data_IF_408474477781
#
_entry.id   IF_408474477781
#
_cell.length_a   1.000
_cell.length_b   1.000
_cell.length_c   1.000
_cell.angle_alpha   90.00
_cell.angle_beta   90.00
_cell.angle_gamma   90.00
#
_symmetry.space_group_name_H-M   'P 1'
#
loop_
_entity.id
_entity.type
_entity.pdbx_description
1 polymer ?
#
# COMPACT_ATOMS: atom_id res chain seq x y z
N UNK A 1 -3.45 15.96 12.79
CA UNK A 1 -2.72 15.95 14.01
C UNK A 1 -2.17 17.70 13.87
N UNK A 2 -2.07 18.52 14.44
CA UNK A 2 -0.68 19.68 14.61
C UNK A 2 0.55 19.77 14.86
N UNK A 3 1.61 19.00 13.86
CA UNK A 3 2.79 19.36 14.52
C UNK A 3 3.36 20.69 14.12
N UNK A 4 3.75 21.31 15.50
CA UNK A 4 4.23 22.91 15.62
C UNK A 4 5.79 22.37 15.03
N UNK A 5 6.86 22.72 14.01
CA UNK A 5 8.23 22.59 14.05
C UNK A 5 8.78 23.26 15.52
N UNK A 6 8.81 22.52 16.11
CA UNK A 6 9.92 22.75 17.14
C UNK A 6 11.72 22.64 17.05
N UNK A 7 11.96 23.72 17.00
CA UNK A 7 13.52 24.19 17.29
C UNK A 7 14.22 22.92 16.41
N UNK A 8 14.65 23.69 15.36
CA UNK A 8 16.00 23.19 14.63
C UNK A 8 17.29 23.03 15.78
N UNK A 9 17.45 21.98 16.53
CA UNK A 9 18.75 21.40 17.41
C UNK A 9 19.68 21.12 16.35
N UNK A 10 21.06 22.35 16.58
CA UNK A 10 22.39 21.42 16.15
C UNK A 10 23.05 20.60 16.78
N UNK A 11 22.97 19.61 15.80
CA UNK A 11 23.87 18.65 16.20
C UNK A 11 25.37 18.33 16.02
N UNK A 12 26.28 19.10 17.23
CA UNK A 12 27.33 19.09 17.04
C UNK A 12 28.15 17.54 16.88
N UNK A 13 28.17 17.05 15.52
CA UNK A 13 28.72 15.61 15.76
C UNK A 13 30.51 15.94 15.62
N UNK A 14 31.03 15.46 16.76
CA UNK A 14 32.40 14.74 16.77
C UNK A 14 33.03 13.82 16.56
N UNK A 15 33.64 13.21 15.27
CA UNK A 15 33.95 11.71 14.66
C UNK A 15 35.19 11.81 15.32
N UNK A 16 35.42 10.78 16.37
CA UNK A 16 36.62 10.05 16.59
C UNK A 16 36.84 8.74 15.81
N UNK A 17 38.09 8.34 15.39
CA UNK A 17 37.90 6.94 14.76
C UNK A 17 38.69 5.82 15.15
N UNK A 18 38.38 4.63 15.76
CA UNK A 18 38.83 3.83 16.17
C UNK A 18 38.78 2.97 15.08
N UNK A 19 39.59 1.78 14.49
CA UNK A 19 39.23 0.68 13.71
C UNK A 19 39.78 -0.23 14.04
N UNK A 20 39.00 -1.65 15.27
CA UNK A 20 38.96 -2.64 15.04
C UNK A 20 38.43 -3.10 14.52
N UNK A 21 38.91 -4.50 13.42
CA UNK A 21 37.80 -4.91 12.55
C UNK A 21 37.99 -6.35 13.48
N UNK A 22 36.60 -7.04 13.64
CA UNK A 22 35.98 -8.06 13.28
C UNK A 22 34.96 -8.66 13.30
N UNK A 23 33.77 -9.24 12.53
CA UNK A 23 32.87 -9.75 12.49
C UNK A 23 31.76 -9.69 11.46
N UNK A 24 31.16 -10.37 10.92
CA UNK A 24 30.69 -11.82 11.43
C UNK A 24 30.73 -13.22 10.49
N UNK A 25 29.94 -13.68 11.33
CA UNK A 25 29.22 -15.67 10.99
C UNK A 25 28.80 -15.25 9.70
N UNK A 26 29.15 -16.52 8.83
CA UNK A 26 27.86 -15.86 7.33
C UNK A 26 26.52 -16.90 8.17
N UNK A 27 25.49 -16.09 7.45
CA UNK A 27 24.16 -17.02 7.73
C UNK A 27 23.94 -18.03 6.37
N UNK A 28 24.13 -19.18 6.24
CA UNK A 28 24.17 -20.27 5.04
C UNK A 28 22.45 -19.75 4.60
N UNK A 29 22.62 -19.25 3.29
CA UNK A 29 21.84 -18.79 2.33
C UNK A 29 20.71 -20.17 2.24
N UNK A 30 19.30 -19.96 2.22
CA UNK A 30 18.46 -21.37 1.64
C UNK A 30 19.44 -21.33 0.07
N UNK A 31 19.53 -22.45 -0.05
CA UNK A 31 20.22 -23.32 -1.90
C UNK A 31 19.35 -22.59 -2.56
N UNK A 32 19.03 -22.17 -3.47
CA UNK A 32 18.21 -21.75 -4.71
C UNK A 32 19.04 -22.54 -5.73
N UNK A 33 18.14 -23.28 -6.46
CA UNK A 33 18.51 -23.74 -7.74
C UNK A 33 18.57 -23.00 -8.33
N UNK A 34 19.62 -22.96 -9.65
CA UNK A 34 19.74 -22.66 -10.98
C UNK A 34 19.90 -23.53 -12.13
N UNK A 35 18.97 -23.35 -12.57
CA UNK A 35 18.04 -22.93 -12.83
C UNK A 35 16.97 -23.82 -12.29
N UNK A 36 15.40 -22.37 -11.84
CA UNK A 36 14.57 -23.07 -11.00
C UNK A 36 14.29 -24.62 -11.53
N UNK A 37 14.04 -25.29 -10.70
CA UNK A 37 13.21 -26.68 -10.95
C UNK A 37 11.62 -26.10 -11.43
N UNK A 38 11.13 -27.37 -11.70
CA UNK A 38 10.13 -27.72 -12.33
C UNK A 38 8.65 -27.80 -10.95
N UNK A 39 8.28 -26.86 -10.59
CA UNK A 39 7.48 -26.96 -9.42
C UNK A 39 6.29 -27.91 -9.72
N UNK A 40 5.99 -28.14 -10.84
CA UNK A 40 4.73 -29.59 -11.08
C UNK A 40 5.15 -30.78 -10.32
N UNK A 41 6.54 -31.46 -10.53
CA UNK A 41 7.37 -32.46 -10.21
C UNK A 41 8.64 -32.60 -9.39
N UNK A 42 8.80 -31.46 -9.42
CA UNK A 42 10.77 -31.58 -8.84
C UNK A 42 10.95 -30.40 -7.53
N UNK A 43 11.83 -30.73 -6.96
CA UNK A 43 12.25 -29.86 -5.43
C UNK A 43 13.42 -29.44 -5.35
N UNK A 44 13.78 -28.40 -4.95
CA UNK A 44 15.36 -27.91 -5.06
C UNK A 44 16.22 -29.16 -3.53
N UNK A 45 16.75 -29.48 -4.13
CA UNK A 45 17.26 -30.06 -2.85
C UNK A 45 19.22 -30.29 -3.15
N UNK A 46 19.58 -29.26 -2.30
CA UNK A 46 21.56 -29.13 -1.99
C UNK A 46 21.84 -28.58 -3.49
N UNK A 47 21.02 -27.66 -4.02
CA UNK A 47 21.32 -27.00 -5.45
C UNK A 47 21.15 -27.63 -6.94
N UNK A 48 20.49 -29.08 -6.75
CA UNK A 48 19.99 -29.42 -7.84
C UNK A 48 18.47 -30.34 -7.73
N UNK A 49 17.40 -30.11 -8.71
CA UNK A 49 16.64 -30.39 -8.86
C UNK A 49 16.25 -31.65 -8.60
N UNK A 50 15.49 -32.38 -8.14
CA UNK A 50 14.93 -33.83 -7.68
C UNK A 50 13.89 -34.10 -8.20
N UNK A 51 13.10 -35.27 -8.40
CA UNK A 51 12.15 -35.49 -9.31
C UNK A 51 11.26 -36.29 -7.74
N UNK A 52 10.34 -35.44 -7.38
CA UNK A 52 9.23 -35.68 -6.17
C UNK A 52 8.16 -36.89 -6.17
N UNK A 53 7.81 -36.70 -7.85
CA UNK A 53 7.16 -37.30 -8.32
C UNK A 53 7.63 -38.35 -9.55
N UNK A 54 6.63 -39.50 -10.04
CA UNK A 54 7.43 -40.10 -11.11
C UNK A 54 6.84 -38.82 -13.05
N UNK A 55 7.75 -38.52 -13.29
CA UNK A 55 7.67 -37.83 -14.60
C UNK A 55 5.87 -37.55 -15.36
N UNK A 56 5.83 -36.38 -15.68
CA UNK A 56 4.70 -35.39 -15.27
C UNK A 56 3.31 -36.45 -15.24
N UNK A 57 2.93 -36.22 -14.26
CA UNK A 57 1.88 -37.11 -13.50
C UNK A 57 0.47 -37.32 -14.74
N UNK A 58 0.49 -36.50 -16.44
CA UNK A 58 -0.49 -37.02 -17.29
C UNK A 58 -1.27 -36.03 -16.98
N UNK A 59 -1.89 -35.31 -18.09
CA UNK A 59 -3.09 -34.73 -18.25
C UNK A 59 -4.54 -35.17 -17.17
N UNK A 60 -4.73 -34.64 -16.39
CA UNK A 60 -5.76 -34.33 -15.35
C UNK A 60 -5.16 -35.02 -13.88
N UNK A 61 -3.90 -34.23 -13.75
CA UNK A 61 -3.38 -34.97 -12.35
C UNK A 61 -2.45 -33.86 -11.86
N UNK A 62 -2.14 -33.65 -10.63
CA UNK A 62 -1.08 -33.25 -10.23
C UNK A 62 -0.21 -34.04 -9.26
N UNK A 63 1.12 -33.16 -8.88
CA UNK A 63 1.83 -34.31 -8.26
C UNK A 63 1.37 -33.62 -6.35
N UNK A 64 1.19 -34.62 -5.62
CA UNK A 64 0.92 -34.04 -4.19
C UNK A 64 2.18 -34.50 -3.49
N UNK A 65 2.66 -33.51 -3.15
CA UNK A 65 3.80 -33.10 -2.46
C UNK A 65 4.37 -33.66 -1.31
N UNK A 66 2.99 -34.28 -0.71
CA UNK A 66 2.86 -35.04 0.64
C UNK A 66 2.83 -36.49 1.06
N UNK A 67 2.18 -36.87 -0.21
CA UNK A 67 2.55 -38.26 -0.65
C UNK A 67 3.15 -39.08 -1.85
N UNK A 68 3.81 -38.35 -1.93
CA UNK A 68 4.93 -38.32 -3.47
C UNK A 68 3.86 -39.04 -4.58
N UNK A 69 3.12 -38.73 -4.53
CA UNK A 69 1.82 -39.64 -5.77
C UNK A 69 1.36 -38.52 -6.85
N UNK A 70 0.86 -38.89 -7.74
CA UNK A 70 0.08 -38.07 -8.90
C UNK A 70 -1.27 -38.49 -8.47
N UNK A 71 -2.13 -37.55 -7.72
CA UNK A 71 -3.61 -37.39 -7.90
C UNK A 71 -4.52 -36.96 -9.18
N UNK A 72 -5.59 -37.14 -8.73
CA UNK A 72 -6.53 -36.55 -9.76
C UNK A 72 -6.40 -35.06 -9.30
N UNK A 73 -6.73 -34.49 -10.47
CA UNK A 73 -6.85 -32.67 -10.54
C UNK A 73 -8.33 -33.05 -9.64
N UNK A 74 -8.12 -31.63 -8.47
CA UNK A 74 -9.36 -31.87 -7.84
C UNK A 74 -10.36 -30.63 -8.15
N UNK A 75 -9.97 -30.12 -9.46
CA UNK A 75 -10.70 -29.21 -10.25
C UNK A 75 -11.34 -29.65 -11.33
N UNK A 76 -10.75 -30.90 -11.70
CA UNK A 76 -11.70 -32.00 -12.40
C UNK A 76 -13.03 -32.87 -11.83
N UNK A 77 -12.90 -32.78 -10.90
CA UNK A 77 -14.30 -33.28 -10.64
C UNK A 77 -15.47 -32.47 -11.09
N UNK A 78 -15.34 -32.27 -12.77
CA UNK A 78 -16.63 -32.38 -13.03
C UNK A 78 -17.89 -33.04 -13.31
N UNK A 79 -18.46 -32.82 -12.18
CA UNK A 79 -20.11 -33.30 -11.68
C UNK A 79 -20.26 -32.02 -12.37
N UNK A 80 -21.09 -32.40 -14.21
CA UNK A 80 -22.25 -31.57 -15.19
C UNK A 80 -23.24 -31.73 -13.76
N UNK A 81 -23.36 -30.59 -12.91
CA UNK A 81 -24.13 -30.67 -12.51
C UNK A 81 -25.25 -29.55 -13.37
N UNK A 82 -25.82 -30.31 -14.23
CA UNK A 82 -26.73 -29.45 -15.39
C UNK A 82 -28.10 -29.03 -14.71
N UNK A 83 -27.97 -28.15 -13.71
CA UNK A 83 -29.44 -27.76 -13.39
C UNK A 83 -29.87 -27.46 -11.59
N UNK A 84 -29.93 -27.23 -11.07
CA UNK A 84 -30.36 -26.64 -9.75
C UNK A 84 -31.12 -27.50 -8.95
N UNK A 85 -30.74 -28.39 -8.33
CA UNK A 85 -31.41 -30.04 -7.78
C UNK A 85 -32.94 -29.14 -7.01
N UNK A 86 -32.90 -28.48 -6.59
CA UNK A 86 -34.54 -27.67 -6.17
C UNK A 86 -35.69 -27.09 -7.39
N UNK A 87 -36.79 -26.65 -7.06
CA UNK A 87 -37.43 -25.73 -7.95
C UNK A 87 -36.74 -24.24 -8.10
N UNK A 88 -36.29 -23.84 -9.44
CA UNK A 88 -36.36 -22.66 -9.74
C UNK A 88 -36.62 -22.51 -11.32
N UNK A 89 -37.39 -21.18 -10.79
CA UNK A 89 -38.51 -21.26 -12.11
C UNK A 89 -38.44 -20.41 -13.05
N UNK A 90 -37.36 -19.67 -12.54
CA UNK A 90 -37.11 -18.46 -14.15
C UNK A 90 -35.46 -19.23 -14.46
N UNK A 91 -34.60 -20.07 -13.64
CA UNK A 91 -33.64 -20.53 -14.34
C UNK A 91 -32.44 -20.12 -14.07
N UNK A 92 -32.36 -18.94 -13.66
CA UNK A 92 -30.91 -18.19 -13.33
C UNK A 92 -30.17 -19.10 -11.71
N UNK A 93 -30.06 -20.27 -11.80
CA UNK A 93 -29.81 -21.35 -10.40
C UNK A 93 -30.21 -20.19 -9.09
N UNK A 94 -30.99 -19.52 -8.73
CA UNK A 94 -31.55 -19.48 -7.39
C UNK A 94 -32.70 -19.95 -7.25
N UNK A 95 -32.45 -21.55 -5.96
CA UNK A 95 -33.75 -21.52 -6.23
C UNK A 95 -35.27 -20.91 -5.58
N UNK A 96 -36.57 -21.48 -5.85
CA UNK A 96 -37.40 -20.83 -5.76
C UNK A 96 -37.83 -20.27 -4.07
N UNK A 97 -36.98 -21.21 -2.58
CA UNK A 97 -37.30 -21.11 -1.62
C UNK A 97 -36.07 -19.83 -1.36
N UNK A 98 -35.71 -19.44 -1.73
CA UNK A 98 -34.49 -18.66 -1.53
C UNK A 98 -35.06 -17.14 -2.02
N UNK A 99 -35.63 -17.07 -3.27
CA UNK A 99 -35.64 -15.96 -4.21
C UNK A 99 -37.42 -15.78 -3.02
N UNK A 100 -37.96 -16.22 -2.84
CA UNK A 100 -39.43 -16.35 -2.54
C UNK A 100 -40.63 -15.44 -3.25
N UNK A 101 -42.21 -15.94 -2.66
CA UNK A 101 -42.99 -15.45 -3.85
C UNK A 101 -43.85 -14.13 -3.64
N UNK A 102 -42.55 -12.72 -2.73
CA UNK A 102 -43.37 -11.70 -2.99
C UNK A 102 -42.62 -10.98 -4.81
N UNK A 103 -42.87 -9.81 -4.89
CA UNK A 103 -42.94 -9.25 -6.04
C UNK A 103 -42.54 -7.96 -5.90
N UNK A 104 -40.96 -8.03 -5.49
CA UNK A 104 -39.83 -6.46 -5.23
C UNK A 104 -40.11 -5.23 -5.58
N UNK A 105 -40.05 -5.58 -7.29
CA UNK A 105 -39.80 -4.42 -7.93
C UNK A 105 -41.38 -4.13 -8.66
N UNK A 106 -42.45 -4.76 -8.27
CA UNK A 106 -44.13 -4.46 -8.55
C UNK A 106 -44.31 -4.81 -9.77
N UNK A 107 -43.69 -5.38 -10.78
CA UNK A 107 -44.00 -5.46 -11.77
C UNK A 107 -44.77 -6.46 -12.29
N UNK A 108 -45.59 -7.65 -11.79
CA UNK A 108 -46.42 -7.96 -11.24
C UNK A 108 -45.57 -10.22 -11.94
N UNK A 109 -44.51 -9.71 -12.23
CA UNK A 109 -43.65 -11.05 -12.02
C UNK A 109 -43.47 -11.41 -10.52
N UNK A 110 -43.43 -12.84 -9.93
CA UNK A 110 -42.92 -12.60 -8.50
C UNK A 110 -41.42 -12.72 -8.55
N UNK A 111 -40.59 -12.51 -7.30
CA UNK A 111 -39.45 -13.14 -7.27
C UNK A 111 -38.95 -14.45 -8.02
N UNK A 112 -39.18 -15.14 -7.84
CA UNK A 112 -39.08 -16.59 -7.88
C UNK A 112 -39.10 -17.08 -9.54
N UNK A 113 -39.76 -16.48 -10.57
CA UNK A 113 -40.22 -15.99 -11.99
C UNK A 113 -39.81 -14.97 -12.86
N UNK A 114 -39.21 -14.14 -11.72
CA UNK A 114 -38.16 -12.82 -12.33
C UNK A 114 -36.87 -12.92 -12.60
N UNK A 115 -36.27 -12.49 -13.84
CA UNK A 115 -34.62 -12.40 -13.76
C UNK A 115 -33.84 -11.24 -13.28
N UNK A 116 -34.50 -10.22 -12.69
CA UNK A 116 -34.31 -8.89 -12.35
C UNK A 116 -35.32 -8.62 -10.70
N UNK A 117 -35.07 -9.51 -9.57
CA UNK A 117 -36.00 -9.21 -9.06
C UNK A 117 -36.42 -7.68 -8.30
N UNK A 118 -35.71 -7.11 -8.10
CA UNK A 118 -35.52 -5.14 -7.54
C UNK A 118 -35.54 -4.28 -8.54
N UNK A 119 -35.41 -4.85 -10.19
CA UNK A 119 -35.63 -4.08 -11.10
C UNK A 119 -34.47 -2.70 -11.13
N UNK A 120 -33.35 -3.37 -11.03
CA UNK A 120 -32.63 -2.70 -10.59
C UNK A 120 -32.04 -2.93 -12.23
N UNK A 121 -31.83 -3.34 -13.25
CA UNK A 121 -31.33 -3.51 -14.28
C UNK A 121 -30.08 -4.48 -14.75
N UNK A 122 -29.68 -5.50 -13.33
CA UNK A 122 -28.76 -6.05 -12.94
C UNK A 122 -29.75 -7.56 -12.70
N UNK A 123 -29.11 -8.79 -12.66
CA UNK A 123 -29.66 -10.11 -13.09
C UNK A 123 -29.49 -10.48 -11.73
N UNK A 124 -30.27 -10.70 -10.92
CA UNK A 124 -30.13 -11.53 -9.50
C UNK A 124 -28.77 -13.02 -9.56
N UNK A 125 -29.02 -13.74 -10.18
CA UNK A 125 -27.38 -14.79 -10.28
C UNK A 125 -25.94 -13.96 -10.49
N UNK A 126 -26.27 -12.70 -10.67
CA UNK A 126 -25.15 -11.68 -10.50
C UNK A 126 -24.87 -11.28 -9.36
N UNK A 127 -26.10 -11.13 -8.66
CA UNK A 127 -25.56 -10.43 -7.17
C UNK A 127 -25.64 -11.20 -6.51
N UNK A 128 -26.06 -12.40 -6.44
CA UNK A 128 -26.16 -13.82 -5.68
C UNK A 128 -24.52 -14.31 -5.08
N UNK A 129 -23.92 -13.39 -6.41
CA UNK A 129 -22.20 -13.75 -6.05
C UNK A 129 -21.78 -15.12 -6.32
N UNK A 130 -22.55 -16.17 -6.64
CA UNK A 130 -21.93 -17.21 -6.97
C UNK A 130 -22.92 -17.87 -7.93
N UNK A 131 -22.82 -19.01 -9.09
CA UNK A 131 -23.62 -19.53 -9.83
C UNK A 131 -23.80 -20.69 -8.97
N UNK A 132 -23.57 -20.94 -7.98
CA UNK A 132 -23.69 -22.68 -7.72
C UNK A 132 -25.08 -22.50 -6.97
N UNK A 133 -26.26 -23.09 -6.75
CA UNK A 133 -27.48 -23.39 -6.90
C UNK A 133 -27.28 -23.97 -5.20
N UNK A 134 -28.26 -23.08 -4.24
CA UNK A 134 -28.54 -22.97 -3.04
C UNK A 134 -27.25 -23.20 -1.81
N UNK A 135 -26.09 -22.33 -2.21
CA UNK A 135 -25.70 -21.10 -1.33
C UNK A 135 -26.75 -20.59 -0.97
N UNK A 136 -26.02 -19.72 -0.19
CA UNK A 136 -26.86 -18.56 0.93
C UNK A 136 -27.05 -17.42 -0.17
N UNK A 137 -27.30 -16.78 -0.66
CA UNK A 137 -27.19 -15.51 -1.50
C UNK A 137 -26.17 -14.57 -0.54
N UNK A 138 -25.58 -13.55 -1.07
CA UNK A 138 -24.89 -12.34 -0.86
C UNK A 138 -25.49 -11.28 -0.33
N UNK A 139 -25.06 -10.98 0.82
CA UNK A 139 -25.88 -9.48 1.54
C UNK A 139 -24.68 -8.88 1.86
N UNK A 140 -24.37 -7.89 1.11
CA UNK A 140 -23.35 -6.83 0.87
C UNK A 140 -23.16 -5.88 2.26
N UNK A 141 -24.29 -5.13 2.81
CA UNK A 141 -24.12 -4.70 3.84
C UNK A 141 -25.36 -4.89 4.79
N UNK A 142 -24.81 -6.50 5.40
CA UNK A 142 -25.41 -7.12 6.15
C UNK A 142 -26.81 -6.71 6.87
N UNK A 143 -27.10 -6.12 5.88
CA UNK A 143 -28.80 -5.29 6.62
C UNK A 143 -30.00 -6.75 6.15
N UNK A 144 -30.23 -7.59 6.12
CA UNK A 144 -30.73 -9.10 6.01
C UNK A 144 -31.57 -8.70 4.51
N UNK A 145 -31.65 -7.94 3.91
CA UNK A 145 -32.21 -8.28 2.46
C UNK A 145 -30.12 -8.94 1.64
N UNK A 146 -31.22 -9.84 1.10
CA UNK A 146 -29.86 -9.82 -0.27
C UNK A 146 -29.62 -9.28 -1.22
N UNK A 147 -28.46 -9.14 -1.76
CA UNK A 147 -28.30 -7.94 -3.01
C UNK A 147 -29.16 -7.83 -3.93
N UNK A 148 -29.73 -8.97 -4.38
CA UNK A 148 -30.83 -9.48 -5.42
C UNK A 148 -31.92 -9.22 -5.15
N UNK A 149 -32.58 -8.35 -4.61
CA UNK A 149 -33.76 -7.97 -3.64
C UNK A 149 -33.75 -6.16 -2.70
N UNK A 150 -32.29 -5.67 -3.30
CA UNK A 150 -32.09 -4.62 -2.29
C UNK A 150 -31.56 -3.57 -3.23
N UNK A 151 -32.00 -2.01 -3.39
CA UNK A 151 -31.85 -1.40 -4.27
C UNK A 151 -30.79 -0.60 -3.75
N UNK A 152 -29.70 -0.61 -3.12
CA UNK A 152 -28.76 -0.04 -2.57
C UNK A 152 -27.90 -0.76 -1.44
N UNK A 153 -26.93 -1.83 -2.37
CA UNK A 153 -27.04 -3.18 -1.86
C UNK A 153 -25.59 -3.21 -0.93
N UNK A 154 -24.94 -2.27 -1.32
CA UNK A 154 -23.85 -1.38 0.02
C UNK A 154 -24.15 -0.22 0.72
N UNK A 155 -25.25 0.16 0.81
CA UNK A 155 -25.91 0.99 1.35
C UNK A 155 -24.54 2.90 1.64
N UNK A 156 -24.29 2.77 0.32
CA UNK A 156 -23.64 4.05 0.18
C UNK A 156 -24.87 5.21 0.05
N UNK A 157 -26.02 5.09 -0.34
CA UNK A 157 -26.85 5.68 -0.85
C UNK A 157 -27.09 6.09 -2.09
N UNK A 158 -26.10 5.65 -2.89
CA UNK A 158 -26.37 5.17 -4.33
C UNK A 158 -26.91 4.12 -4.85
N UNK A 159 -28.04 4.09 -5.91
CA UNK A 159 -28.98 3.01 -5.79
C UNK A 159 -28.33 2.11 -6.92
N UNK A 160 -28.21 0.67 -6.33
CA UNK A 160 -27.88 -0.41 -7.59
C UNK A 160 -28.15 0.07 -8.84
N UNK A 161 -29.34 0.29 -9.25
CA UNK A 161 -29.92 1.09 -10.93
C UNK A 161 -29.29 1.85 -11.87
N UNK A 162 -28.19 3.00 -10.73
CA UNK A 162 -27.05 3.99 -10.97
C UNK A 162 -26.06 3.12 -11.47
N UNK A 163 -25.34 2.09 -10.84
CA UNK A 163 -24.53 1.54 -10.54
C UNK A 163 -24.11 0.15 -11.48
N UNK A 164 -25.05 -0.50 -12.25
CA UNK A 164 -25.46 -0.91 -13.30
C UNK A 164 -24.92 -0.66 -14.37
N UNK A 165 -24.54 0.81 -14.16
CA UNK A 165 -24.14 1.87 -15.35
C UNK A 165 -24.84 1.62 -16.85
N UNK A 166 -25.49 1.00 -17.27
CA UNK A 166 -26.66 0.56 -18.15
C UNK A 166 -28.03 0.29 -18.22
N UNK A 167 -28.89 0.27 -18.83
CA UNK A 167 -30.17 -0.39 -18.54
C UNK A 167 -30.68 -1.56 -19.21
N UNK A 168 -29.29 -2.30 -18.97
CA UNK A 168 -29.24 -3.67 -19.83
C UNK A 168 -29.01 -4.88 -18.98
N UNK A 169 -30.16 -5.73 -18.70
CA UNK A 169 -29.43 -6.83 -17.99
C UNK A 169 -28.45 -7.85 -18.34
N UNK A 170 -28.40 -8.04 -19.89
CA UNK A 170 -27.26 -9.08 -20.65
C UNK A 170 -25.86 -8.34 -20.20
N UNK A 171 -25.82 -7.41 -19.86
CA UNK A 171 -24.27 -6.81 -19.36
C UNK A 171 -23.99 -6.78 -18.44
N UNK A 172 -22.63 -6.76 -17.41
CA UNK A 172 -21.90 -7.01 -16.80
C UNK A 172 -22.27 -5.34 -15.57
N UNK A 173 -22.74 -5.78 -14.20
CA UNK A 173 -22.44 -4.31 -14.00
C UNK A 173 -21.20 -3.53 -13.59
N UNK A 174 -21.28 -1.96 -13.73
CA UNK A 174 -19.96 -1.46 -13.43
C UNK A 174 -18.85 -2.03 -12.53
N UNK A 175 -17.66 -1.38 -13.01
CA UNK A 175 -16.53 -1.91 -12.17
C UNK A 175 -15.50 -1.18 -12.03
N UNK A 176 -15.43 0.07 -11.59
CA UNK A 176 -14.85 1.55 -12.00
C UNK A 176 -13.37 1.46 -11.92
N UNK A 177 -13.06 0.37 -10.72
CA UNK A 177 -11.73 0.51 -10.54
C UNK A 177 -11.13 -0.44 -11.19
N UNK A 178 -11.78 -1.77 -11.54
CA UNK A 178 -11.58 -3.11 -12.34
C UNK A 178 -10.64 -3.68 -11.17
N UNK A 179 -10.85 -3.97 -10.22
CA UNK A 179 -10.50 -4.70 -8.66
C UNK A 179 -11.48 -5.71 -8.47
N UNK A 180 -12.61 -6.23 -9.52
CA UNK A 180 -13.64 -7.17 -9.55
C UNK A 180 -14.23 -7.25 -8.44
N UNK A 181 -14.48 -6.15 -8.24
CA UNK A 181 -16.05 -5.61 -7.01
C UNK A 181 -16.55 -4.81 -7.98
N UNK A 182 -17.41 -4.91 -8.50
CA UNK A 182 -18.51 -4.03 -8.66
C UNK A 182 -18.69 -2.87 -8.01
N UNK A 183 -19.29 -1.48 -8.50
CA UNK A 183 -19.59 -0.41 -8.45
C UNK A 183 -21.20 -0.60 -6.68
N UNK A 184 -22.08 -1.32 -7.77
CA UNK A 184 -23.08 -1.88 -6.89
C UNK A 184 -22.79 -2.61 -4.95
N UNK A 185 -21.36 -2.91 -4.99
CA UNK A 185 -21.08 -3.78 -3.96
C UNK A 185 -19.53 -3.05 -3.60
N UNK A 186 -19.51 -1.56 -3.98
CA UNK A 186 -18.16 -1.17 -3.35
C UNK A 186 -18.03 0.29 -2.97
N UNK A 187 -18.56 0.51 -1.87
CA UNK A 187 -18.52 1.85 -1.12
C UNK A 187 -17.78 2.67 -1.34
N UNK A 188 -16.41 2.46 -2.24
CA UNK A 188 -15.31 3.33 -2.40
C UNK A 188 -15.16 2.81 -3.94
N UNK A 189 -15.91 3.36 -5.30
CA UNK A 189 -16.03 2.99 -6.36
C UNK A 189 -14.69 3.21 -7.36
N UNK A 190 -14.16 4.27 -7.19
CA UNK A 190 -12.94 4.39 -7.68
C UNK A 190 -11.61 4.21 -6.73
N UNK A 191 -11.46 3.34 -5.68
CA UNK A 191 -10.75 3.09 -4.99
C UNK A 191 -9.49 4.35 -4.51
N UNK A 192 -10.14 5.52 -4.24
CA UNK A 192 -9.43 6.75 -4.11
C UNK A 192 -9.14 7.08 -2.78
N UNK A 193 -9.85 6.46 -1.82
CA UNK A 193 -9.93 6.43 -0.39
C UNK A 193 -11.06 7.53 -0.12
N UNK A 194 -11.79 8.53 -0.44
CA UNK A 194 -12.90 8.84 -0.36
C UNK A 194 -13.92 7.76 -0.63
N UNK A 195 -15.08 7.79 0.23
CA UNK A 195 -15.91 7.18 -0.15
C UNK A 195 -16.82 7.51 -0.52
N UNK A 196 -17.74 7.03 -1.70
CA UNK A 196 -18.78 7.46 -2.30
C UNK A 196 -19.88 8.40 -1.72
N UNK A 197 -20.12 8.06 -0.87
CA UNK A 197 -20.97 8.64 0.12
C UNK A 197 -20.37 10.57 0.25
N UNK A 198 -19.19 10.18 0.80
CA UNK A 198 -18.40 11.62 0.85
C UNK A 198 -18.70 11.96 -0.15
N UNK A 199 -17.70 11.57 -1.20
CA UNK A 199 -17.91 12.09 -2.53
C UNK A 199 -19.15 13.01 -3.16
N UNK A 200 -20.18 12.40 -3.05
CA UNK A 200 -21.58 12.93 -2.70
C UNK A 200 -21.83 14.31 -1.73
N UNK A 201 -20.96 14.43 -0.91
CA UNK A 201 -20.71 15.39 -0.13
C UNK A 201 -20.10 16.50 -0.02
N UNK A 202 -18.81 16.53 -1.13
CA UNK A 202 -18.04 17.02 -1.34
C UNK A 202 -18.68 17.73 -2.86
N UNK A 203 -19.37 16.94 -4.00
CA UNK A 203 -19.64 17.28 -5.20
C UNK A 203 -18.48 16.71 -5.91
N UNK A 204 -17.63 15.90 -5.59
CA UNK A 204 -16.61 14.76 -6.37
C UNK A 204 -17.08 14.09 -7.17
N UNK A 205 -16.93 13.20 -8.14
CA UNK A 205 -17.64 12.28 -8.98
C UNK A 205 -16.79 10.85 -8.69
N UNK A 206 -17.63 10.06 -7.99
CA UNK A 206 -17.02 8.95 -7.51
C UNK A 206 -16.49 7.90 -8.45
N UNK A 207 -16.42 8.12 -9.75
CA UNK A 207 -16.10 7.10 -11.08
C UNK A 207 -14.57 7.63 -11.35
N UNK A 208 -13.94 8.44 -11.00
CA UNK A 208 -12.66 9.71 -10.87
C UNK A 208 -11.80 9.99 -9.61
N UNK A 209 -10.81 9.03 -9.48
CA UNK A 209 -9.74 9.47 -8.26
C UNK A 209 -9.37 11.25 -8.25
N UNK A 210 -9.55 11.73 -9.66
CA UNK A 210 -9.31 13.05 -9.65
C UNK A 210 -10.12 13.98 -10.22
N UNK A 211 -10.98 14.20 -9.37
CA UNK A 211 -12.40 15.33 -10.66
C UNK A 211 -11.83 16.10 -11.26
N UNK A 212 -11.15 16.89 -10.70
CA UNK A 212 -10.41 18.14 -11.67
C UNK A 212 -9.65 18.18 -12.35
N UNK A 213 -9.13 17.38 -12.43
CA UNK A 213 -7.93 16.75 -13.27
C UNK A 213 -6.65 17.09 -12.93
N UNK A 214 -6.01 18.18 -11.68
CA UNK A 214 -5.05 18.49 -12.01
C UNK A 214 -3.89 17.83 -11.19
N UNK A 215 -3.92 16.56 -10.82
CA UNK A 215 -2.62 15.83 -10.29
C UNK A 215 -2.86 15.33 -9.56
N UNK A 216 -3.64 15.76 -8.41
CA UNK A 216 -4.01 15.37 -7.30
C UNK A 216 -5.53 14.65 -6.84
N UNK A 217 -5.39 13.83 -6.07
CA UNK A 217 -6.55 12.94 -5.79
C UNK A 217 -7.70 14.28 -5.48
N UNK A 218 -8.88 13.14 -5.21
CA UNK A 218 -10.10 14.35 -4.15
C UNK A 218 -9.35 14.13 -2.93
N UNK A 219 -9.15 12.93 -2.60
CA UNK A 219 -8.73 12.60 -0.97
C UNK A 219 -7.21 13.26 -0.43
N UNK A 220 -6.68 13.66 -1.23
CA UNK A 220 -5.34 14.66 -1.41
C UNK A 220 -5.19 15.36 -0.94
N UNK A 221 -6.67 16.54 -1.58
CA UNK A 221 -6.66 17.69 -1.57
C UNK A 221 -7.95 17.68 -0.42
N UNK A 222 -8.55 17.01 -0.42
CA UNK A 222 -9.39 17.15 1.22
C UNK A 222 -8.92 17.43 2.34
N UNK A 223 -8.08 16.36 2.38
CA UNK A 223 -6.78 15.84 3.56
C UNK A 223 -6.15 17.17 3.47
N UNK A 224 -5.55 18.01 2.44
CA UNK A 224 -4.90 19.39 2.45
C UNK A 224 -5.56 20.28 2.73
N UNK A 225 -7.02 20.74 2.70
CA UNK A 225 -8.06 21.58 2.63
C UNK A 225 -7.69 22.24 1.79
N UNK A 226 -7.72 21.59 0.52
CA UNK A 226 -7.98 22.61 -0.97
C UNK A 226 -9.45 21.79 -1.40
N UNK A 227 -9.73 22.66 -2.31
CA UNK A 227 -11.13 22.50 -3.28
C UNK A 227 -10.97 21.36 -4.02
N UNK A 228 -11.20 20.61 -4.44
CA UNK A 228 -11.18 18.61 -5.18
C UNK A 228 -12.05 19.27 -6.76
N UNK A 229 -12.55 20.66 -6.55
CA UNK A 229 -13.32 20.76 -7.92
C UNK A 229 -12.56 21.90 -8.53
N UNK A 230 -11.37 22.58 -7.89
CA UNK A 230 -10.87 24.11 -8.29
C UNK A 230 -9.25 23.58 -9.31
N UNK A 231 -8.89 23.17 -10.43
CA UNK A 231 -7.98 22.86 -10.68
C UNK A 231 -6.94 23.76 -10.53
N UNK A 232 -7.25 25.09 -9.94
CA UNK A 232 -6.20 25.49 -9.93
C UNK A 232 -5.82 25.86 -7.78
N UNK A 233 -6.25 25.25 -7.76
CA UNK A 233 -6.01 24.83 -5.92
C UNK A 233 -5.30 23.81 -5.53
N UNK A 234 -4.64 22.56 -6.75
CA UNK A 234 -4.05 21.60 -5.57
C UNK A 234 -3.33 22.01 -5.08
N UNK A 235 -2.87 20.63 -4.36
CA UNK A 235 -1.78 20.68 -2.81
C UNK A 235 -0.80 21.65 -2.65
N UNK A 236 -0.54 23.07 -1.61
CA UNK A 236 0.64 23.66 -1.87
C UNK A 236 1.91 22.98 -1.88
N UNK A 237 2.60 24.24 -2.21
CA UNK A 237 4.46 23.27 -2.07
C UNK A 237 4.81 23.05 -0.40
N UNK A 238 5.10 22.38 -0.07
CA UNK A 238 5.93 21.68 1.27
C UNK A 238 4.27 20.99 2.26
N UNK A 239 2.98 21.06 1.47
CA UNK A 239 2.45 20.45 2.34
C UNK A 239 2.51 18.63 2.30
N UNK A 240 2.28 17.64 2.81
CA UNK A 240 2.82 16.70 2.69
C UNK A 240 1.47 15.68 3.01
N UNK A 241 1.22 14.60 2.38
CA UNK A 241 -0.02 14.31 2.35
C UNK A 241 -0.11 12.36 2.77
N UNK A 242 0.37 11.76 3.57
CA UNK A 242 0.13 10.51 3.65
C UNK A 242 -0.86 9.30 3.81
N UNK A 243 -0.95 8.33 2.35
CA UNK A 243 -2.27 7.89 2.26
C UNK A 243 -1.73 6.66 3.42
N UNK A 244 -2.96 6.35 4.38
CA UNK A 244 -2.65 5.22 5.64
C UNK A 244 -3.93 4.29 5.49
N UNK A 245 -3.25 2.81 4.82
CA UNK A 245 -4.31 1.91 4.72
C UNK A 245 -5.55 1.50 5.38
N UNK A 246 -6.71 1.57 5.35
CA UNK A 246 -7.86 0.99 6.14
C UNK A 246 -7.17 -0.02 7.25
N UNK A 247 -7.72 0.56 8.29
CA UNK A 247 -7.48 -0.79 9.58
C UNK A 247 -5.69 -0.76 9.61
N UNK A 248 -4.95 -0.18 9.52
CA UNK A 248 -3.72 0.22 9.90
C UNK A 248 -3.60 0.53 11.21
N UNK A 249 -3.01 -0.05 12.35
CA UNK A 249 -2.54 0.21 13.64
C UNK A 249 -1.26 1.50 13.40
N UNK A 250 -0.71 0.58 12.47
CA UNK A 250 0.70 1.67 12.07
C UNK A 250 1.16 1.00 11.26
N UNK A 251 2.11 2.18 10.02
CA UNK A 251 2.91 2.29 8.98
C UNK A 251 4.01 2.22 9.60
N UNK A 252 5.15 1.79 8.91
CA UNK A 252 6.34 1.57 9.11
C UNK A 252 7.01 2.31 7.16
N UNK A 253 7.19 3.18 7.53
CA UNK A 253 7.80 3.66 5.83
C UNK A 253 8.91 3.86 6.52
N UNK A 254 10.58 3.77 5.63
CA UNK A 254 11.76 3.89 6.00
C UNK A 254 11.80 5.71 5.08
N UNK A 255 11.60 6.49 5.66
CA UNK A 255 11.83 8.36 4.90
C UNK A 255 13.34 7.95 5.23
N UNK A 256 13.32 8.22 3.62
CA UNK A 256 15.27 8.16 3.22
C UNK A 256 15.41 10.14 2.99
N UNK A 257 15.41 10.30 4.34
CA UNK A 257 15.69 11.95 4.19
C UNK A 257 17.01 11.94 3.84
N UNK A 258 17.39 12.75 2.89
CA UNK A 258 18.99 13.51 2.44
C UNK A 258 19.76 14.59 3.64
N UNK A 259 20.24 14.05 4.39
CA UNK A 259 20.81 15.11 5.25
C UNK A 259 21.86 16.05 3.77
N UNK A 260 21.17 17.23 3.47
CA UNK A 260 22.26 17.84 2.78
C UNK A 260 22.56 19.31 4.32
N UNK A 261 23.67 18.73 4.21
CA UNK A 261 24.51 19.97 5.30
C UNK A 261 24.81 21.12 4.53
N UNK A 262 24.03 22.14 5.24
CA UNK A 262 23.95 23.25 4.41
C UNK A 262 24.65 24.22 5.10
N UNK A 263 25.30 24.22 6.13
CA UNK A 263 26.56 24.93 7.08
C UNK A 263 26.95 23.93 8.19
N UNK A 264 28.42 23.95 8.10
CA UNK A 264 29.17 23.18 8.99
C UNK A 264 30.28 23.97 9.52
N UNK A 265 30.44 23.98 10.73
CA UNK A 265 31.88 24.58 11.60
C UNK A 265 32.71 22.88 12.38
N UNK A 266 33.84 23.41 11.83
CA UNK A 266 34.81 22.06 11.78
C UNK A 266 35.98 22.95 12.67
N UNK A 267 36.02 22.62 13.61
CA UNK A 267 37.29 22.95 14.96
C UNK A 267 37.90 22.46 15.35
N UNK A 268 39.52 21.94 15.00
CA UNK A 268 40.91 21.60 15.75
C UNK A 268 41.11 22.19 16.91
N UNK A 269 40.64 21.49 17.99
CA UNK A 269 40.68 22.06 19.61
C UNK A 269 42.36 21.14 19.42
N UNK A 270 43.46 21.82 19.74
CA UNK A 270 44.15 21.40 19.95
C UNK A 270 45.15 22.29 21.45
N UNK A 271 45.07 20.82 22.70
CA UNK A 271 46.21 20.73 24.19
C UNK A 271 47.27 21.05 23.81
N UNK A 272 47.78 22.67 24.48
CA UNK A 272 48.84 22.55 24.39
C UNK A 272 49.77 22.52 25.78
N UNK A 273 50.60 21.61 25.79
CA UNK A 273 51.93 21.48 26.54
C UNK A 273 53.38 22.34 26.17
N UNK A 274 54.15 22.62 27.02
CA UNK A 274 55.23 23.46 26.37
C UNK A 274 55.99 22.59 26.15
N UNK A 275 55.86 21.51 26.09
CA UNK A 275 57.15 20.34 25.61
C UNK A 275 56.55 20.40 24.14
N UNK A 276 55.19 20.41 23.41
CA UNK A 276 54.55 20.32 22.20
C UNK A 276 54.49 21.72 21.47
N UNK A 277 54.25 22.98 21.58
CA UNK A 277 54.72 24.25 21.50
C UNK A 277 54.76 24.28 19.84
N UNK A 278 56.31 23.70 19.71
CA UNK A 278 56.48 23.23 18.22
C UNK A 278 55.65 22.66 16.82
N UNK A 279 55.34 21.47 17.58
CA UNK A 279 54.75 20.61 16.32
C UNK A 279 53.18 20.61 16.45
N UNK A 280 52.42 20.99 17.62
CA UNK A 280 51.53 21.69 17.61
C UNK A 280 51.01 22.84 16.92
N UNK A 281 51.74 23.92 16.35
CA UNK A 281 52.28 24.99 15.15
C UNK A 281 52.35 23.96 14.01
N UNK A 282 53.27 22.90 14.20
CA UNK A 282 53.12 22.21 12.56
C UNK A 282 52.25 21.72 11.98
N UNK A 283 51.24 21.07 13.41
CA UNK A 283 49.82 20.28 12.77
C UNK A 283 49.02 21.40 12.79
N UNK A 284 48.65 22.22 13.01
CA UNK A 284 47.55 23.16 13.01
C UNK A 284 48.10 23.98 11.10
N UNK A 285 49.31 24.42 11.37
CA UNK A 285 49.63 24.69 9.79
C UNK A 285 48.75 23.97 8.48
N UNK A 286 49.62 22.52 9.09
CA UNK A 286 49.10 21.03 7.91
C UNK A 286 47.66 21.10 8.12
N UNK A 287 47.12 21.30 8.92
CA UNK A 287 45.74 20.71 8.71
C UNK A 287 44.94 22.25 8.18
N UNK A 288 45.64 23.50 8.38
CA UNK A 288 45.02 24.63 7.54
C UNK A 288 45.44 24.26 6.34
N UNK A 289 46.67 24.32 5.47
CA UNK A 289 46.56 24.29 4.14
C UNK A 289 46.57 23.38 3.62
N UNK A 290 46.61 22.15 4.05
CA UNK A 290 46.01 20.67 3.20
C UNK A 290 44.50 19.94 3.48
N UNK A 291 43.88 20.52 4.55
CA UNK A 291 42.80 19.45 5.21
C UNK A 291 41.36 20.45 4.61
N UNK A 292 41.78 21.79 5.64
CA UNK A 292 40.24 22.38 5.52
C UNK A 292 40.30 23.04 4.04
N UNK A 293 41.13 23.28 3.03
CA UNK A 293 40.71 23.32 1.56
C UNK A 293 40.10 22.63 0.70
N UNK A 294 40.16 21.17 1.25
CA UNK A 294 39.56 19.72 0.68
C UNK A 294 38.47 19.95 1.05
N UNK A 295 38.25 19.99 2.49
CA UNK A 295 36.95 20.21 3.28
C UNK A 295 35.92 21.36 2.74
N UNK A 296 36.52 22.57 2.78
CA UNK A 296 35.98 23.56 1.92
C UNK A 296 35.44 23.54 0.64
N UNK A 297 36.56 22.57 -0.18
CA UNK A 297 35.99 22.31 -1.50
C UNK A 297 35.02 21.51 -1.47
N UNK A 298 34.29 20.45 -0.95
CA UNK A 298 33.34 19.23 -0.91
C UNK A 298 32.29 19.91 -0.47
N UNK A 299 32.39 20.84 1.03
CA UNK A 299 31.82 21.74 1.25
C UNK A 299 31.66 23.11 1.18
N UNK A 300 30.73 23.61 0.50
CA UNK A 300 31.21 25.44 -0.02
C UNK A 300 30.58 26.04 1.13
N UNK A 301 30.01 25.79 2.05
CA UNK A 301 29.76 26.71 3.07
C UNK A 301 30.39 26.08 4.45
N UNK A 302 31.12 25.20 4.72
CA UNK A 302 32.10 24.79 5.94
C UNK A 302 33.07 26.10 6.25
N UNK A 303 32.97 26.56 7.47
CA UNK A 303 33.82 27.09 8.45
C UNK A 303 35.11 25.89 9.10
N UNK A 304 36.05 26.34 8.50
CA UNK A 304 37.47 25.20 9.30
C UNK A 304 38.28 26.04 10.25
N UNK A 305 38.90 26.19 11.00
CA UNK A 305 39.04 26.64 11.93
C UNK A 305 40.04 25.63 12.92
N UNK A 306 41.27 26.26 13.06
CA UNK A 306 42.34 25.47 14.54
C UNK A 306 42.13 26.04 16.33
N UNK A 307 41.66 25.43 17.13
CA UNK A 307 41.72 26.52 18.06
C UNK A 307 42.56 25.99 19.39
N UNK A 308 43.70 26.80 20.24
CA UNK A 308 44.89 26.04 20.93
C UNK A 308 44.12 26.74 22.42
N UNK A 309 44.52 26.12 23.24
CA UNK A 309 44.24 25.68 24.72
C UNK A 309 45.67 25.38 25.59
N UNK A 310 45.80 26.19 26.61
CA UNK A 310 47.16 25.97 27.56
C UNK A 310 46.69 24.93 28.78
N UNK A 311 47.23 24.43 30.08
CA UNK A 311 47.07 23.34 30.57
C UNK A 311 45.76 24.11 31.52
N UNK A 312 44.83 23.40 31.70
CA UNK A 312 43.80 23.17 32.39
C UNK A 312 42.55 22.91 32.05
N UNK A 313 42.22 22.05 32.68
CA UNK A 313 40.22 21.38 32.68
C UNK A 313 39.75 22.41 32.62
N UNK A 314 38.86 22.00 31.52
CA UNK A 314 37.30 22.64 31.15
C UNK A 314 37.08 22.98 29.85
N UNK A 315 37.11 22.09 28.57
CA UNK A 315 36.31 22.21 27.85
C UNK A 315 34.65 23.19 27.41
N UNK A 316 33.90 22.58 28.16
CA UNK A 316 32.48 22.76 29.07
C UNK A 316 32.73 24.56 29.18
N UNK A 317 33.64 24.69 29.28
CA UNK A 317 33.20 26.17 30.27
C UNK A 317 33.74 27.43 29.20
N UNK A 318 34.38 27.30 27.78
CA UNK A 318 34.35 28.09 26.59
C UNK A 318 33.74 27.73 25.39
N UNK A 319 33.38 26.93 25.11
CA UNK A 319 31.86 26.58 24.29
C UNK A 319 30.86 27.81 24.57
N UNK A 320 30.38 28.35 25.80
CA UNK A 320 29.11 28.86 25.98
C UNK A 320 29.42 30.15 25.70
N UNK A 321 30.39 30.81 24.44
CA UNK A 321 29.56 32.29 24.07
C UNK A 321 29.07 31.51 22.47
N UNK A 322 28.22 32.15 22.17
CA UNK A 322 27.43 32.17 20.58
C UNK A 322 28.56 32.68 19.72
N UNK A 323 29.00 32.31 18.83
CA UNK A 323 29.72 33.26 18.03
C UNK A 323 28.41 33.72 16.85
N UNK A 324 28.04 34.95 16.98
CA UNK A 324 27.08 36.03 16.45
C UNK A 324 27.01 35.57 14.82
N UNK A 325 25.59 35.87 14.92
CA UNK A 325 25.18 36.29 13.38
C UNK A 325 25.78 36.55 11.94
#
# INVERSE_FOLDING_TARGET
MTFRPSRVLPVAAAAGLLLAGACPAEPVAPVDCDPPCDTSYQECRAGACANVCPAPCGAGRRCDFATRRCVADASDAGEEYTGCPWPDRDGDFLPDFMEGEDDADGDTIPNTGDLDADGDTVYDRQEAGDEVCGTDPLDTDDDTVPDFLDTDSDDDGFPDAEEAGDDRLETRPRDTDDWGVPDLRDTDSDNDGLNDAQERALGTDRRVVDTDGDTWTDLEEWGAGTDPLDPDDGVPEGTWVERVPYNSTSVRRELTFTVDFKDVDLVLALGCSREAASALAELAAGFATEVAPRIAGRLPRATVGTLAFGDGPRLAAKLGAPVGR
#
